data_IF_093938912531
#
_entry.id   IF_093938912531
#
_cell.length_a   1.000
_cell.length_b   1.000
_cell.length_c   1.000
_cell.angle_alpha   90.00
_cell.angle_beta   90.00
_cell.angle_gamma   90.00
#
_symmetry.space_group_name_H-M   'P 1'
#
loop_
_entity.id
_entity.type
_entity.pdbx_description
1 polymer ?
#
# COMPACT_ATOMS: atom_id res chain seq x y z
N UNK A 1 -13.58 -7.55 -14.13
CA UNK A 1 -12.63 -6.22 -14.36
C UNK A 1 -12.06 -6.82 -15.10
N UNK A 2 -11.43 -5.74 -16.25
CA UNK A 2 -10.38 -6.13 -17.12
C UNK A 2 -8.96 -5.76 -16.71
N UNK A 3 -9.06 -4.98 -15.92
CA UNK A 3 -7.57 -4.99 -15.27
C UNK A 3 -7.27 -6.43 -14.50
N UNK A 4 -8.16 -7.07 -13.93
CA UNK A 4 -7.78 -8.55 -13.82
C UNK A 4 -7.22 -9.33 -14.61
N UNK A 5 -8.26 -9.04 -15.84
CA UNK A 5 -7.96 -10.00 -16.94
C UNK A 5 -6.19 -9.60 -17.52
N UNK A 6 -5.74 -8.30 -17.78
CA UNK A 6 -4.53 -7.78 -17.78
C UNK A 6 -3.90 -8.20 -16.89
N UNK A 7 -3.94 -8.35 -15.78
CA UNK A 7 -2.99 -8.53 -14.75
C UNK A 7 -2.65 -10.28 -15.03
N UNK A 8 -3.74 -10.86 -15.33
CA UNK A 8 -3.52 -12.65 -15.40
C UNK A 8 -2.75 -12.71 -16.76
N UNK A 9 -2.81 -11.72 -17.78
CA UNK A 9 -2.12 -12.02 -19.12
C UNK A 9 -0.53 -11.34 -19.24
N UNK A 10 -0.49 -10.15 -18.05
CA UNK A 10 0.72 -9.57 -17.67
C UNK A 10 0.77 -8.26 -19.08
N UNK A 11 -0.24 -7.80 -19.63
CA UNK A 11 0.10 -7.10 -20.97
C UNK A 11 0.83 -5.86 -20.35
N UNK A 12 1.48 -5.05 -21.75
CA UNK A 12 1.74 -4.53 -21.79
C UNK A 12 1.02 -3.37 -21.25
N UNK A 13 1.89 -2.07 -20.73
CA UNK A 13 0.99 -0.90 -19.72
C UNK A 13 0.44 -0.07 -21.18
N UNK A 14 -0.77 0.30 -21.14
CA UNK A 14 -1.66 1.13 -22.47
C UNK A 14 -1.08 2.20 -21.81
N UNK A 15 -0.23 3.18 -22.57
CA UNK A 15 0.30 4.92 -22.55
C UNK A 15 -0.74 5.77 -22.34
N UNK A 16 -1.69 5.79 -23.03
CA UNK A 16 -2.94 6.30 -23.48
C UNK A 16 -3.82 6.54 -22.44
N UNK A 17 -3.92 5.38 -21.58
CA UNK A 17 -4.84 4.62 -20.49
C UNK A 17 -4.22 5.02 -19.52
N UNK A 18 -2.97 5.29 -19.28
CA UNK A 18 -2.14 5.60 -18.08
C UNK A 18 -2.26 7.28 -17.99
N UNK A 19 -1.87 7.92 -19.15
CA UNK A 19 -2.10 9.62 -19.31
C UNK A 19 -3.56 10.04 -18.33
N UNK A 20 -4.32 9.64 -19.22
CA UNK A 20 -6.27 10.04 -18.79
C UNK A 20 -5.59 9.98 -17.53
N UNK A 21 -5.17 8.98 -16.53
CA UNK A 21 -5.78 9.06 -15.02
C UNK A 21 -4.38 9.86 -14.61
N UNK A 22 -2.99 10.47 -15.18
CA UNK A 22 -2.38 10.58 -14.16
C UNK A 22 -1.03 12.03 -14.57
N UNK A 23 -1.95 12.68 -15.77
CA UNK A 23 -1.26 13.79 -16.95
C UNK A 23 -0.20 14.84 -15.98
N UNK A 24 -0.62 14.75 -14.29
CA UNK A 24 0.10 15.81 -14.48
C UNK A 24 1.33 15.95 -13.11
N UNK A 25 2.02 15.23 -12.95
CA UNK A 25 3.71 15.55 -12.53
C UNK A 25 4.77 15.60 -12.53
N UNK A 26 5.29 16.51 -12.32
CA UNK A 26 7.11 16.63 -13.22
C UNK A 26 8.21 16.07 -11.94
N UNK A 27 9.15 14.75 -11.95
CA UNK A 27 9.95 14.53 -10.69
C UNK A 27 11.58 14.88 -11.68
N UNK A 28 12.22 15.03 -11.10
CA UNK A 28 13.87 15.26 -11.49
C UNK A 28 14.76 14.20 -11.49
N UNK A 29 16.15 13.69 -11.93
CA UNK A 29 16.82 12.92 -12.41
C UNK A 29 18.40 13.18 -11.47
N UNK A 30 18.57 12.16 -10.49
CA UNK A 30 19.90 11.76 -10.43
C UNK A 30 20.44 10.51 -9.78
N UNK A 31 21.18 9.58 -10.62
CA UNK A 31 22.02 8.79 -10.36
C UNK A 31 21.04 7.54 -9.42
N UNK A 32 21.82 6.23 -10.70
CA UNK A 32 21.26 4.76 -10.48
C UNK A 32 19.45 4.59 -10.38
N UNK A 33 19.07 4.37 -11.44
CA UNK A 33 17.72 3.95 -11.27
C UNK A 33 17.61 1.91 -11.73
N UNK A 34 16.66 1.70 -11.74
CA UNK A 34 16.65 0.56 -11.81
C UNK A 34 16.02 0.80 -13.58
N UNK A 35 15.92 0.39 -14.66
CA UNK A 35 15.83 -0.23 -15.51
C UNK A 35 14.17 -1.29 -15.45
N UNK A 36 13.03 -0.96 -15.00
CA UNK A 36 12.83 -1.46 -14.89
C UNK A 36 12.07 -2.66 -16.12
N UNK A 37 12.26 -2.17 -17.58
CA UNK A 37 11.92 -2.73 -18.78
C UNK A 37 12.26 -4.10 -19.08
N UNK A 38 13.81 -4.19 -18.48
CA UNK A 38 14.69 -5.64 -17.94
C UNK A 38 13.76 -7.00 -17.07
N UNK A 39 12.83 -6.12 -16.45
CA UNK A 39 11.35 -6.74 -15.58
C UNK A 39 10.28 -7.09 -16.32
N UNK A 40 9.92 -6.53 -17.58
CA UNK A 40 9.09 -6.05 -18.44
C UNK A 40 7.48 -7.01 -17.22
N UNK A 41 7.75 -8.60 -17.21
CA UNK A 41 6.19 -9.19 -17.10
C UNK A 41 6.14 -8.76 -15.04
N UNK A 42 7.09 -8.71 -14.63
CA UNK A 42 6.84 -8.40 -12.96
C UNK A 42 6.22 -7.14 -13.17
N UNK A 43 6.88 -6.00 -13.87
CA UNK A 43 6.79 -4.67 -13.69
C UNK A 43 5.18 -4.55 -13.91
N UNK A 44 4.77 -5.06 -15.27
CA UNK A 44 3.18 -5.12 -15.35
C UNK A 44 2.68 -5.69 -14.90
N UNK A 45 2.87 -6.62 -13.97
CA UNK A 45 1.67 -7.59 -12.97
C UNK A 45 1.79 -6.34 -12.08
N UNK A 46 2.88 -6.06 -11.16
CA UNK A 46 2.68 -5.00 -9.65
C UNK A 46 1.83 -4.05 -10.43
N UNK A 47 1.84 -2.82 -11.78
CA UNK A 47 0.92 -1.65 -12.32
C UNK A 47 -0.29 -2.10 -12.13
N UNK A 48 -0.49 -3.71 -12.92
CA UNK A 48 -1.79 -4.22 -12.80
C UNK A 48 -2.38 -4.61 -11.71
N UNK A 49 -1.72 -4.82 -10.82
CA UNK A 49 -2.54 -5.35 -9.38
C UNK A 49 -2.37 -4.21 -8.41
N UNK A 50 -1.88 -3.29 -8.86
CA UNK A 50 -1.78 -2.14 -7.90
C UNK A 50 -3.31 -1.10 -8.44
N UNK A 51 -3.21 -1.08 -9.73
CA UNK A 51 -4.57 -0.26 -10.70
C UNK A 51 -5.67 -1.55 -10.68
N UNK A 52 -5.74 -2.46 -9.97
CA UNK A 52 -6.78 -2.98 -9.63
C UNK A 52 -7.39 -2.81 -8.38
N UNK A 53 -6.21 -2.69 -7.08
CA UNK A 53 -6.54 -2.28 -5.82
C UNK A 53 -6.93 -1.02 -6.04
N UNK A 54 -6.37 0.05 -6.75
CA UNK A 54 -6.82 1.55 -7.08
C UNK A 54 -8.39 1.49 -6.99
N UNK A 55 -8.98 1.06 -8.16
CA UNK A 55 -9.92 0.71 -8.82
C UNK A 55 -11.30 0.48 -8.09
N UNK A 56 -10.88 -0.55 -7.12
CA UNK A 56 -12.02 -1.02 -5.99
C UNK A 56 -11.94 0.15 -5.30
N UNK A 57 -10.58 0.82 -4.31
CA UNK A 57 -10.74 1.63 -3.56
C UNK A 57 -11.03 2.79 -4.20
N UNK A 58 -11.28 2.90 -5.07
CA UNK A 58 -12.12 4.67 -5.36
C UNK A 58 -13.27 4.19 -5.63
N UNK A 59 -13.73 3.27 -6.45
CA UNK A 59 -15.43 2.80 -6.34
C UNK A 59 -15.79 2.85 -5.14
N UNK A 60 -15.66 2.56 -4.17
CA UNK A 60 -16.05 2.20 -2.36
C UNK A 60 -15.77 4.02 -2.03
N UNK A 61 -14.86 4.59 -1.84
CA UNK A 61 -14.56 5.33 -1.67
C UNK A 61 -16.06 6.59 -2.13
N UNK A 62 -15.62 7.07 -3.43
CA UNK A 62 -16.91 7.79 -3.99
C UNK A 62 -18.51 7.16 -3.55
N UNK A 63 -18.84 6.49 -3.65
CA UNK A 63 -20.00 5.58 -3.58
C UNK A 63 -20.33 6.30 -1.98
N UNK A 64 -19.32 5.67 -1.12
CA UNK A 64 -19.45 6.14 0.34
C UNK A 64 -19.89 7.53 0.75
N UNK A 65 -18.80 8.43 -0.04
CA UNK A 65 -19.21 9.79 -0.03
C UNK A 65 -20.42 10.26 -0.60
N UNK A 66 -20.88 9.70 -1.90
CA UNK A 66 -22.33 9.97 -2.56
C UNK A 66 -23.44 9.64 -1.91
N UNK A 67 -23.12 8.53 -0.96
CA UNK A 67 -24.24 8.43 0.40
C UNK A 67 -24.58 9.52 1.21
N UNK A 68 -23.10 9.93 1.84
CA UNK A 68 -23.22 10.48 3.07
C UNK A 68 -23.15 11.98 2.89
N UNK A 69 -23.71 12.55 1.42
CA UNK A 69 -23.68 14.13 1.23
C UNK A 69 -25.03 14.80 1.51
N UNK A 70 -24.70 15.26 2.56
CA UNK A 70 -26.36 16.12 2.71
C UNK A 70 -26.31 17.18 2.22
N UNK A 71 -26.81 17.58 0.98
CA UNK A 71 -27.20 18.59 0.01
C UNK A 71 -27.67 19.98 0.71
N UNK A 72 -28.11 19.93 1.63
CA UNK A 72 -29.26 20.69 2.12
C UNK A 72 -28.44 21.34 3.57
N UNK A 73 -27.44 20.27 4.45
CA UNK A 73 -26.97 20.95 5.16
C UNK A 73 -25.37 21.30 4.50
N UNK A 74 -25.09 21.04 3.37
CA UNK A 74 -23.74 21.34 2.37
C UNK A 74 -22.53 20.41 3.17
N UNK A 75 -22.91 19.27 3.68
CA UNK A 75 -22.36 18.63 4.67
C UNK A 75 -21.83 17.33 4.15
N UNK A 76 -20.51 16.52 4.49
CA UNK A 76 -20.25 15.42 3.73
C UNK A 76 -19.80 14.50 5.25
N UNK A 77 -20.42 13.39 5.68
CA UNK A 77 -20.04 12.56 6.40
C UNK A 77 -19.04 11.48 6.37
N UNK A 78 -18.31 11.24 6.40
CA UNK A 78 -17.06 10.75 6.12
C UNK A 78 -16.98 9.23 7.15
N UNK A 79 -17.33 7.94 6.28
CA UNK A 79 -16.99 6.30 6.65
C UNK A 79 -15.82 6.28 6.90
N UNK A 80 -15.78 5.50 8.41
CA UNK A 80 -13.82 4.83 9.22
C UNK A 80 -13.35 4.54 7.65
N UNK A 81 -13.89 3.64 7.00
CA UNK A 81 -13.13 2.69 5.74
C UNK A 81 -13.08 3.59 4.88
N UNK A 82 -13.26 4.85 4.33
CA UNK A 82 -12.97 5.77 3.43
C UNK A 82 -11.64 6.17 3.66
N UNK A 83 -11.38 7.05 5.13
CA UNK A 83 -10.14 7.69 5.53
C UNK A 83 -8.78 6.54 5.73
N UNK A 84 -9.87 5.19 6.51
CA UNK A 84 -8.25 4.49 7.21
C UNK A 84 -8.26 3.09 5.60
N UNK A 85 -9.18 2.87 5.39
CA UNK A 85 -8.59 1.68 4.22
C UNK A 85 -8.52 2.69 3.13
N UNK A 86 -9.75 3.06 2.10
CA UNK A 86 -9.49 3.23 0.78
C UNK A 86 -9.04 4.45 0.45
N UNK A 87 -8.92 5.96 1.30
CA UNK A 87 -8.05 6.35 1.16
C UNK A 87 -6.57 6.24 1.14
N UNK A 88 -6.01 5.77 1.95
CA UNK A 88 -4.47 5.79 1.92
C UNK A 88 -4.41 4.47 0.99
N UNK A 89 -4.93 3.87 0.60
CA UNK A 89 -5.10 2.59 -0.67
C UNK A 89 -4.67 3.36 -1.93
N UNK A 90 -5.58 4.39 -2.61
CA UNK A 90 -5.67 5.00 -3.06
C UNK A 90 -4.29 6.25 -3.13
N UNK A 91 -4.15 6.39 -2.14
CA UNK A 91 -2.51 7.10 -2.18
C UNK A 91 -1.55 6.71 -2.71
N UNK A 92 -0.99 4.99 -2.00
CA UNK A 92 -0.26 4.33 -2.25
C UNK A 92 -0.23 3.49 -3.68
N UNK A 93 -1.44 3.26 -4.46
CA UNK A 93 -1.51 2.57 -5.45
C UNK A 93 -1.59 3.64 -7.14
N UNK A 94 -1.82 4.45 -6.27
CA UNK A 94 -1.71 5.51 -7.47
C UNK A 94 -0.02 5.65 -7.79
N UNK A 95 0.44 6.16 -6.44
CA UNK A 95 1.96 6.29 -6.95
C UNK A 95 2.41 5.00 -7.35
N UNK A 96 2.47 3.93 -6.57
CA UNK A 96 3.24 2.71 -7.60
C UNK A 96 2.46 2.75 -9.00
N UNK A 97 1.41 3.16 -9.42
CA UNK A 97 1.32 2.98 -10.82
C UNK A 97 1.80 4.22 -11.70
N UNK A 98 1.90 5.22 -11.03
CA UNK A 98 3.11 6.37 -11.62
C UNK A 98 4.58 6.00 -11.67
N UNK A 99 5.07 5.41 -10.70
CA UNK A 99 6.41 5.22 -10.63
C UNK A 99 6.41 3.46 -11.36
N UNK A 100 5.79 2.93 -11.75
CA UNK A 100 5.70 2.19 -12.38
C UNK A 100 5.54 1.70 -13.98
N UNK A 101 4.97 2.76 -14.85
CA UNK A 101 4.58 3.38 -15.62
C UNK A 101 6.01 3.60 -16.44
N UNK A 102 6.61 4.88 -15.52
CA UNK A 102 7.49 5.12 -16.19
C UNK A 102 8.88 4.26 -16.82
N UNK A 103 8.87 3.38 -16.40
CA UNK A 103 9.83 2.68 -16.92
C UNK A 103 11.16 2.47 -15.75
N UNK A 104 11.19 3.65 -14.85
CA UNK A 104 12.59 4.10 -14.33
C UNK A 104 11.99 3.82 -12.75
N UNK A 105 12.63 2.89 -11.52
CA UNK A 105 12.36 3.67 -10.39
C UNK A 105 13.80 3.81 -9.28
N UNK A 106 14.22 4.42 -8.49
CA UNK A 106 14.83 4.18 -7.47
C UNK A 106 14.95 2.81 -6.30
N UNK A 107 16.29 2.43 -6.18
CA UNK A 107 15.93 1.37 -5.05
C UNK A 107 15.53 1.66 -4.00
N UNK A 108 15.78 2.67 -3.10
CA UNK A 108 15.11 3.70 -2.26
C UNK A 108 13.80 4.01 -2.29
N UNK A 109 13.30 4.12 -3.17
CA UNK A 109 11.90 4.60 -3.71
C UNK A 109 11.27 2.82 -3.58
N UNK A 110 11.72 1.98 -4.03
CA UNK A 110 10.90 0.61 -3.56
C UNK A 110 11.00 -0.12 -2.27
N UNK A 111 12.26 -0.24 -1.93
CA UNK A 111 11.93 -0.45 -0.81
C UNK A 111 11.39 0.69 0.34
N UNK A 112 10.97 2.37 0.30
CA UNK A 112 10.06 2.88 0.89
C UNK A 112 8.49 2.61 0.55
N UNK A 113 8.14 2.16 -0.40
CA UNK A 113 7.06 1.65 -1.27
C UNK A 113 7.01 0.08 -0.43
N UNK A 114 7.45 -0.64 -0.48
CA UNK A 114 7.05 -1.71 0.48
C UNK A 114 6.46 -1.86 1.69
N UNK A 115 7.64 -0.60 2.28
CA UNK A 115 7.28 -0.35 3.83
C UNK A 115 5.87 -0.16 3.99
N UNK A 116 5.44 1.37 3.32
CA UNK A 116 4.29 1.31 3.34
C UNK A 116 3.33 0.64 3.33
N UNK A 117 3.36 -0.04 2.58
CA UNK A 117 2.10 -1.41 2.25
C UNK A 117 2.07 -1.99 3.29
N UNK A 118 3.25 -2.16 4.08
CA UNK A 118 3.46 -3.10 5.00
C UNK A 118 2.85 -2.26 6.37
N UNK A 119 3.08 -0.98 6.82
CA UNK A 119 2.71 -0.23 7.51
C UNK A 119 1.46 -0.62 7.10
N UNK A 120 0.46 -0.23 6.21
CA UNK A 120 -0.66 -0.25 5.80
C UNK A 120 -1.27 -0.56 6.40
N UNK A 121 -1.16 -2.07 5.67
CA UNK A 121 -1.47 -3.53 6.01
C UNK A 121 -1.39 -3.46 7.56
N UNK A 122 -0.67 -3.13 8.71
CA UNK A 122 -0.86 -3.67 9.84
C UNK A 122 -1.29 -2.60 10.60
N UNK A 123 -1.70 -1.65 9.78
CA UNK A 123 -2.52 -0.56 10.68
C UNK A 123 -4.28 -0.60 10.58
N UNK A 124 -4.36 -1.36 9.43
CA UNK A 124 -5.65 -1.79 9.16
C UNK A 124 -5.92 -2.87 9.89
N UNK A 125 -5.36 -3.79 10.06
CA UNK A 125 -5.88 -4.90 10.84
C UNK A 125 -5.59 -4.35 12.07
N UNK A 126 -4.63 -3.52 12.99
CA UNK A 126 -4.84 -3.50 14.65
C UNK A 126 -6.29 -2.41 14.38
N UNK A 127 -6.65 -1.41 13.36
CA UNK A 127 -7.84 -0.89 13.61
C UNK A 127 -9.15 -1.92 13.56
N UNK A 128 -9.20 -2.75 12.97
CA UNK A 128 -9.94 -3.78 12.66
C UNK A 128 -9.93 -4.34 14.21
N UNK A 129 -9.34 -5.15 14.71
CA UNK A 129 -8.80 -5.83 16.12
C UNK A 129 -9.24 -5.26 17.56
N UNK A 130 -8.70 -3.57 17.32
CA UNK A 130 -9.11 -2.90 18.59
C UNK A 130 -10.39 -2.05 19.05
N UNK A 131 -10.99 -2.14 17.54
CA UNK A 131 -12.48 -1.27 17.80
C UNK A 131 -12.49 0.10 18.06
N UNK A 132 -10.93 0.66 17.58
CA UNK A 132 -10.81 2.03 17.68
C UNK A 132 -11.69 3.29 17.82
N UNK A 133 -12.13 4.19 18.56
CA UNK A 133 -12.74 4.93 17.97
C UNK A 133 -12.02 6.48 16.69
N UNK A 134 -12.60 6.20 15.37
CA UNK A 134 -12.49 6.86 14.26
C UNK A 134 -11.89 8.16 14.29
N UNK A 135 -13.29 8.90 14.93
CA UNK A 135 -12.79 10.30 15.32
C UNK A 135 -11.06 10.51 15.84
N UNK A 136 -10.69 9.83 16.58
CA UNK A 136 -9.29 10.04 17.30
C UNK A 136 -8.34 9.49 16.07
N UNK A 137 -8.72 8.68 15.55
CA UNK A 137 -7.53 8.41 14.74
C UNK A 137 -7.91 9.65 13.67
N UNK A 138 -8.70 10.13 13.13
CA UNK A 138 -8.57 11.35 11.92
C UNK A 138 -8.18 12.67 12.86
N UNK A 139 -8.29 12.93 13.83
CA UNK A 139 -7.64 13.53 14.78
C UNK A 139 -6.22 13.50 15.06
N UNK A 140 -5.50 12.60 14.92
CA UNK A 140 -4.22 12.04 15.03
C UNK A 140 -3.40 12.16 14.16
N UNK A 141 -4.31 12.04 13.28
CA UNK A 141 -3.44 11.79 11.50
C UNK A 141 -3.47 13.38 11.31
N UNK A 142 -4.48 14.40 12.01
CA UNK A 142 -4.30 15.43 11.58
C UNK A 142 -3.47 16.38 12.79
N UNK A 143 -3.14 16.09 13.78
CA UNK A 143 -2.60 16.66 14.25
C UNK A 143 -0.93 16.18 14.15
N UNK A 144 -0.47 15.22 13.77
CA UNK A 144 0.57 14.63 13.56
C UNK A 144 0.95 15.68 12.20
N UNK A 145 -0.12 15.30 11.01
CA UNK A 145 0.29 16.29 9.83
C UNK A 145 0.71 18.03 10.40
N UNK A 146 0.02 18.53 11.16
CA UNK A 146 0.26 19.64 11.57
C UNK A 146 1.41 20.24 11.96
N UNK A 147 1.81 19.43 13.05
CA UNK A 147 3.13 19.19 13.62
C UNK A 147 4.26 19.24 12.88
N UNK A 148 4.27 18.35 11.74
CA UNK A 148 5.38 18.25 10.27
C UNK A 148 5.30 19.37 10.04
N UNK A 149 4.10 20.06 9.67
CA UNK A 149 4.00 21.62 8.92
C UNK A 149 4.71 22.71 10.09
N UNK A 150 4.68 22.48 11.00
CA UNK A 150 4.70 23.77 11.79
C UNK A 150 3.84 24.41 12.15
N UNK A 151 2.10 24.04 11.36
CA UNK A 151 0.96 24.17 11.96
C UNK A 151 0.56 24.23 13.13
N UNK A 152 -0.12 25.47 13.53
CA UNK A 152 -0.92 25.73 14.39
C UNK A 152 -1.76 23.84 15.05
N UNK A 153 -1.46 23.76 16.47
CA UNK A 153 -2.09 22.01 16.23
C UNK A 153 -3.97 22.51 16.88
N UNK A 154 -4.62 21.66 16.58
CA UNK A 154 -5.61 21.74 16.35
C UNK A 154 -6.57 20.86 17.84
N UNK A 155 -7.30 22.59 18.37
CA UNK A 155 -7.97 21.69 19.43
C UNK A 155 -9.05 21.43 19.48
N UNK A 156 -8.46 20.06 20.02
CA UNK A 156 -8.75 18.76 20.11
C UNK A 156 -9.52 18.51 21.14
N UNK A 157 -10.49 17.93 21.63
CA UNK A 157 -11.22 17.93 23.36
C UNK A 157 -10.78 16.86 23.94
N UNK A 158 -10.08 15.78 23.16
CA UNK A 158 -9.63 14.38 23.50
C UNK A 158 -8.81 13.95 23.67
N UNK A 159 -7.61 14.73 23.09
CA UNK A 159 -6.35 14.70 22.58
C UNK A 159 -5.28 15.24 23.39
N UNK A 160 -4.59 13.89 24.29
CA UNK A 160 -3.55 14.19 25.05
C UNK A 160 -2.28 13.79 24.93
N UNK A 161 -0.87 14.21 25.70
CA UNK A 161 0.19 13.39 25.11
C UNK A 161 0.38 11.91 24.83
N UNK A 162 -0.64 11.53 26.07
CA UNK A 162 -0.75 10.32 25.72
C UNK A 162 -1.74 9.54 24.47
N UNK A 163 -2.08 9.77 23.66
CA UNK A 163 -2.72 9.71 22.27
C UNK A 163 -1.97 10.51 21.22
N UNK A 164 -1.39 11.33 21.28
CA UNK A 164 -0.64 12.52 20.25
C UNK A 164 -0.45 11.68 19.53
N UNK A 165 -1.06 10.90 18.44
CA UNK A 165 0.41 10.36 16.97
C UNK A 165 -0.95 9.08 16.74
N UNK A 166 -0.96 8.36 15.60
CA UNK A 166 -1.85 7.03 15.09
C UNK A 166 -1.57 6.27 15.66
N UNK A 167 -0.37 5.71 16.63
CA UNK A 167 0.04 4.50 17.32
C UNK A 167 0.04 4.91 18.43
N UNK A 168 -0.66 6.00 18.82
CA UNK A 168 -0.82 6.14 20.25
C UNK A 168 -2.44 6.39 20.93
N UNK A 169 -3.30 6.11 19.68
CA UNK A 169 -4.52 5.84 19.85
C UNK A 169 -5.19 4.86 20.23
N UNK A 170 -3.92 3.64 19.85
CA UNK A 170 -4.10 1.82 20.23
C UNK A 170 -4.10 2.07 21.67
N UNK A 171 -4.60 1.20 22.72
CA UNK A 171 -4.90 0.49 24.17
C UNK A 171 -3.35 0.40 24.61
N UNK A 172 -2.37 -0.45 23.69
CA UNK A 172 -0.91 -0.61 24.05
C UNK A 172 -0.33 0.48 22.88
N UNK A 173 0.71 0.69 23.44
CA UNK A 173 1.56 1.94 22.33
C UNK A 173 2.62 0.90 22.10
N UNK A 174 1.90 0.52 20.52
CA UNK A 174 3.01 -0.76 19.95
C UNK A 174 4.08 0.28 18.76
N UNK A 175 5.23 -0.77 18.69
CA UNK A 175 6.04 -0.06 16.90
C UNK A 175 5.82 -0.42 15.72
N UNK A 176 5.90 -0.14 15.08
CA UNK A 176 6.11 -0.78 13.48
C UNK A 176 6.26 -2.05 13.36
N UNK A 177 7.53 -2.45 13.91
CA UNK A 177 8.56 -3.27 13.68
C UNK A 177 8.34 -4.39 14.36
N UNK A 178 7.49 -4.12 16.02
CA UNK A 178 6.53 -5.48 17.03
C UNK A 178 5.03 -6.00 16.14
N UNK A 179 4.37 -4.99 15.61
CA UNK A 179 3.49 -4.88 14.58
C UNK A 179 3.61 -5.78 13.02
N UNK A 180 4.71 -5.67 12.47
CA UNK A 180 5.04 -6.24 11.41
C UNK A 180 5.06 -7.39 11.62
N UNK A 181 6.42 -8.23 12.69
CA UNK A 181 6.19 -9.42 13.20
C UNK A 181 5.10 -9.83 13.63
N UNK A 182 4.00 -9.28 14.56
CA UNK A 182 2.64 -9.63 15.12
C UNK A 182 2.11 -10.19 13.67
N UNK A 183 2.19 -9.02 12.07
CA UNK A 183 1.60 -10.12 11.07
C UNK A 183 2.51 -10.71 10.10
N UNK A 184 3.25 -10.93 10.64
CA UNK A 184 4.09 -11.85 9.91
C UNK A 184 4.86 -11.13 8.32
N UNK A 185 4.86 -9.89 8.73
CA UNK A 185 5.77 -9.40 7.94
C UNK A 185 7.24 -8.79 8.31
N UNK A 186 7.69 -8.56 9.48
CA UNK A 186 8.52 -8.41 10.27
C UNK A 186 10.19 -8.33 9.47
N UNK A 187 9.99 -9.74 9.05
CA UNK A 187 11.64 -9.78 8.22
C UNK A 187 11.48 -9.16 6.86
N UNK A 188 10.44 -8.93 6.29
CA UNK A 188 10.23 -8.08 5.02
C UNK A 188 10.55 -6.66 5.43
N UNK A 189 9.61 -5.88 6.76
CA UNK A 189 9.76 -4.65 7.62
C UNK A 189 11.49 -4.27 7.88
N UNK A 190 11.88 -5.54 8.40
CA UNK A 190 13.43 -5.15 8.91
C UNK A 190 14.08 -5.08 7.61
N UNK A 191 14.48 -6.17 6.45
CA UNK A 191 14.85 -5.82 5.28
C UNK A 191 14.73 -4.50 4.49
N UNK A 192 13.75 -4.08 3.99
CA UNK A 192 13.00 -2.73 3.50
C UNK A 192 13.10 -1.32 4.09
N UNK A 193 13.74 -1.84 5.32
CA UNK A 193 13.82 -0.62 6.54
C UNK A 193 15.69 -0.43 6.34
N UNK A 194 16.34 -1.21 5.75
CA UNK A 194 17.64 -1.37 6.02
C UNK A 194 18.66 -1.31 7.02
N UNK A 195 17.27 -2.84 7.74
CA UNK A 195 18.46 -3.39 9.22
C UNK A 195 19.02 -4.83 8.62
N UNK A 196 18.54 -5.59 7.55
CA UNK A 196 19.39 -6.70 6.57
C UNK A 196 20.16 -5.94 5.75
N UNK A 197 21.43 -5.99 5.69
CA UNK A 197 22.26 -5.56 4.45
C UNK A 197 22.78 -7.06 3.93
N UNK A 198 23.15 -8.25 4.05
CA UNK A 198 23.79 -9.32 3.90
C UNK A 198 22.75 -9.82 2.87
N UNK A 199 23.31 -10.03 1.51
CA UNK A 199 23.29 -11.13 0.54
C UNK A 199 22.60 -12.74 0.91
N UNK A 200 23.54 -13.03 1.87
CA UNK A 200 23.53 -14.13 2.31
C UNK A 200 21.91 -14.70 3.64
N UNK A 201 21.85 -13.23 3.77
CA UNK A 201 20.08 -12.98 4.30
C UNK A 201 18.98 -13.07 4.30
N UNK A 202 18.99 -12.43 2.71
CA UNK A 202 18.28 -12.39 1.10
C UNK A 202 17.72 -13.84 1.06
N UNK A 203 18.99 -14.25 0.88
CA UNK A 203 18.90 -15.49 0.58
C UNK A 203 17.33 -16.54 1.33
N UNK A 204 17.65 -16.42 2.66
CA UNK A 204 16.82 -16.67 3.68
C UNK A 204 14.94 -16.88 3.16
N UNK A 205 15.06 -15.55 2.63
CA UNK A 205 13.89 -15.25 1.91
C UNK A 205 12.79 -15.88 1.08
N UNK A 206 13.87 -16.45 0.61
CA UNK A 206 13.18 -17.22 -0.15
C UNK A 206 13.11 -18.48 -0.23
N UNK A 207 12.18 -19.28 -0.69
CA UNK A 207 12.08 -21.02 -0.95
C UNK A 207 13.37 -21.39 -1.90
N UNK A 208 13.77 -22.31 -1.10
CA UNK A 208 14.76 -22.54 -1.78
C UNK A 208 14.81 -23.49 -3.71
N UNK A 209 13.35 -23.40 -3.96
CA UNK A 209 12.98 -24.77 -4.83
C UNK A 209 12.06 -23.92 -6.04
N UNK A 210 12.74 -22.91 -6.24
CA UNK A 210 12.40 -22.25 -7.90
C UNK A 210 13.18 -21.37 -8.34
N UNK A 211 12.82 -21.52 -9.43
CA UNK A 211 14.86 -21.26 -10.85
C UNK A 211 14.01 -19.67 -10.84
N UNK A 212 13.74 -18.87 -9.63
CA UNK A 212 13.77 -17.45 -9.79
C UNK A 212 15.47 -16.62 -9.49
N UNK A 213 15.47 -15.73 -10.21
CA UNK A 213 17.06 -15.22 -10.70
C UNK A 213 17.45 -14.87 -9.36
N UNK A 214 19.09 -15.42 -9.87
CA UNK A 214 20.35 -14.71 -8.98
C UNK A 214 20.31 -12.86 -8.85
N UNK A 215 18.97 -12.52 -9.26
CA UNK A 215 19.39 -10.63 -9.31
C UNK A 215 18.35 -10.04 -7.64
N UNK A 216 18.69 -9.41 -7.27
CA UNK A 216 18.52 -8.65 -6.14
C UNK A 216 17.09 -7.89 -6.80
N UNK A 217 17.06 -7.50 -7.60
CA UNK A 217 16.07 -6.35 -8.13
C UNK A 217 14.59 -7.60 -8.33
N UNK A 218 14.66 -8.70 -8.80
CA UNK A 218 13.81 -9.75 -9.24
C UNK A 218 13.41 -10.07 -7.77
N UNK A 219 13.95 -10.39 -6.89
CA UNK A 219 13.58 -10.77 -5.38
C UNK A 219 12.61 -8.92 -4.97
N UNK A 220 12.94 -8.15 -4.99
CA UNK A 220 12.82 -6.59 -4.70
C UNK A 220 11.55 -6.66 -5.28
N UNK A 221 11.17 -6.83 -6.43
CA UNK A 221 9.93 -6.47 -7.56
C UNK A 221 8.80 -7.75 -7.04
N UNK A 222 9.75 -9.23 -6.17
CA UNK A 222 8.42 -10.04 -6.37
C UNK A 222 7.68 -9.77 -4.83
N UNK A 223 8.78 -9.58 -3.94
CA UNK A 223 8.37 -9.10 -2.43
C UNK A 223 7.23 -8.42 -2.88
N UNK A 224 7.48 -6.53 -3.69
CA UNK A 224 6.28 -6.04 -3.75
C UNK A 224 5.24 -6.44 -4.33
N UNK A 225 5.02 -7.01 -5.38
CA UNK A 225 3.81 -7.99 -6.25
C UNK A 225 2.96 -8.77 -4.95
N UNK A 226 3.84 -9.62 -3.93
CA UNK A 226 3.15 -10.55 -2.92
C UNK A 226 2.35 -9.61 -2.04
N UNK A 227 3.44 -8.37 -1.20
CA UNK A 227 2.83 -7.42 -0.84
C UNK A 227 1.27 -6.55 -1.19
N UNK A 228 1.31 -6.45 -2.55
CA UNK A 228 0.00 -6.13 -3.22
C UNK A 228 -0.90 -6.75 -3.03
N UNK A 229 -0.19 -8.65 -3.46
CA UNK A 229 -1.85 -9.25 -3.30
C UNK A 229 -2.36 -9.62 -1.73
N UNK A 230 -1.24 -9.31 -1.03
CA UNK A 230 -1.85 -9.25 0.52
C UNK A 230 -2.89 -8.35 1.19
N UNK A 231 -2.40 -7.00 0.28
CA UNK A 231 -3.05 -5.35 0.48
C UNK A 231 -4.06 -5.96 -0.36
N UNK A 232 -4.60 -6.28 -1.60
CA UNK A 232 -5.92 -6.61 -2.06
C UNK A 232 -6.50 -7.23 -1.47
N UNK A 233 -5.78 -8.44 -1.41
CA UNK A 233 -7.30 -9.37 -0.18
C UNK A 233 -8.26 -8.72 1.49
N UNK A 234 -6.79 -8.33 1.55
CA UNK A 234 -7.50 -6.59 3.17
C UNK A 234 -8.38 -6.01 2.38
N UNK A 235 -8.03 -5.51 1.32
CA UNK A 235 -9.00 -4.31 0.64
C UNK A 235 -9.99 -4.64 0.26
N UNK A 236 -10.22 -6.37 -0.46
CA UNK A 236 -10.94 -6.69 -0.54
C UNK A 236 -12.08 -7.59 0.27
N UNK A 237 -11.87 -7.84 1.80
CA UNK A 237 -12.61 -7.74 2.57
C UNK A 237 -13.18 -6.81 3.22
N UNK A 238 -12.86 -5.69 2.70
CA UNK A 238 -13.66 -4.15 3.05
C UNK A 238 -14.75 -4.26 1.87
N UNK A 239 -14.57 -4.92 0.66
CA UNK A 239 -15.30 -4.20 -0.47
C UNK A 239 -16.64 -5.21 -0.51
N UNK A 240 -17.84 -4.49 -0.26
CA UNK A 240 -18.89 -4.43 -0.31
C UNK A 240 -19.85 -5.08 -1.46
N UNK A 241 -19.53 -4.60 -2.36
CA UNK A 241 -19.63 -4.53 -4.06
C UNK A 241 -19.06 -4.80 -4.89
N UNK A 242 -17.68 -4.48 -5.57
CA UNK A 242 -17.51 -4.97 -6.41
C UNK A 242 -16.86 -6.78 -6.01
N UNK A 243 -17.94 -7.79 -6.37
CA UNK A 243 -17.25 -9.05 -6.53
C UNK A 243 -15.94 -9.21 -7.47
N UNK A 244 -14.71 -9.06 -6.92
CA UNK A 244 -13.42 -9.62 -7.44
C UNK A 244 -13.14 -11.04 -7.07
N UNK A 245 -12.96 -12.01 -8.03
CA UNK A 245 -12.68 -13.58 -7.85
C UNK A 245 -11.65 -13.80 -7.73
N UNK A 246 -11.30 -13.36 -6.53
CA UNK A 246 -10.02 -13.87 -6.14
C UNK A 246 -9.19 -14.91 -6.17
N UNK A 247 -9.88 -16.32 -6.73
CA UNK A 247 -9.46 -17.40 -6.91
C UNK A 247 -8.39 -17.40 -8.41
N UNK A 248 -8.61 -16.67 -9.07
CA UNK A 248 -7.99 -16.39 -10.26
C UNK A 248 -6.44 -15.68 -10.13
N UNK A 249 -6.31 -15.33 -9.33
CA UNK A 249 -5.35 -15.05 -8.41
C UNK A 249 -4.17 -16.33 -8.20
N UNK A 250 -4.44 -17.10 -7.53
CA UNK A 250 -3.97 -18.53 -7.91
C UNK A 250 -3.22 -19.05 -8.84
N UNK A 251 -3.37 -18.72 -10.21
CA UNK A 251 -2.85 -18.26 -11.51
C UNK A 251 -1.54 -17.70 -11.31
N UNK A 252 -1.19 -16.86 -10.39
CA UNK A 252 0.12 -16.36 -10.77
C UNK A 252 1.24 -16.95 -10.04
N UNK A 253 2.25 -17.16 -9.99
CA UNK A 253 3.53 -17.60 -9.01
C UNK A 253 3.33 -16.61 -7.68
N UNK A 254 3.23 -16.13 -6.62
CA UNK A 254 4.11 -15.40 -5.43
C UNK A 254 4.95 -16.04 -4.76
N UNK A 255 5.59 -15.33 -4.53
CA UNK A 255 6.60 -15.93 -3.22
C UNK A 255 5.88 -15.94 -2.45
N UNK A 256 6.36 -17.05 -1.51
CA UNK A 256 5.84 -17.04 0.39
C UNK A 256 7.02 -16.72 1.07
N UNK A 257 5.99 -15.59 1.79
CA UNK A 257 6.91 -14.82 2.71
C UNK A 257 7.09 -15.54 3.66
N UNK A 258 8.76 -16.01 4.01
CA UNK A 258 8.81 -16.58 4.80
C UNK A 258 8.95 -16.42 6.34
N UNK A 259 8.16 -17.17 7.20
CA UNK A 259 7.66 -16.25 9.10
C UNK A 259 9.40 -16.52 10.02
N UNK A 260 9.86 -15.73 10.05
CA UNK A 260 11.03 -15.83 11.21
C UNK A 260 10.94 -16.15 12.75
#
# INVERSE_FOLDING_TARGET
MMELNNLLKSLDIDKDYHDKIFDNMILENLYTKVDLNKYATIKNRIYWMSLLIYRISMTNYLKSINKNIDFENKSINIEKNNLIVFHLSLNITSEICKQFSNGEIYPSYISMLCRQIIEQICFIKEVKNENINLQLIVESALESYNKQLGAKSLNIQELNDNNKGLLKVFKDKKSYGKLAKKYKYGYMYNFFSGDIHLLSQIDKLIPFNTNHSKQYYDICLNCILTLLKDYFLLINDYNTEVKVDVKKLNQINFIEIKDS
#
